data_IF_763973878938
#
_entry.id   IF_763973878938
#
_cell.length_a   1.000
_cell.length_b   1.000
_cell.length_c   1.000
_cell.angle_alpha   90.00
_cell.angle_beta   90.00
_cell.angle_gamma   90.00
#
_symmetry.space_group_name_H-M   'P 1'
#
loop_
_entity.id
_entity.type
_entity.pdbx_description
1 polymer ?
#
# COMPACT_ATOMS: atom_id res chain seq x y z
N UNK A 1 9.05 17.55 10.02
CA UNK A 1 8.00 17.16 10.15
C UNK A 1 7.58 15.69 9.16
N UNK A 2 7.50 14.38 9.24
CA UNK A 2 7.63 13.55 8.70
C UNK A 2 6.75 13.67 7.51
N UNK A 3 6.70 13.39 6.14
CA UNK A 3 5.86 12.92 4.95
C UNK A 3 5.50 11.49 4.99
N UNK A 4 5.01 11.17 4.83
CA UNK A 4 4.20 9.82 4.51
C UNK A 4 2.62 9.49 3.37
N UNK A 5 3.29 9.11 2.10
CA UNK A 5 2.52 8.91 0.97
C UNK A 5 2.15 7.44 1.31
N UNK A 6 0.26 7.07 1.48
CA UNK A 6 -0.33 6.11 1.69
C UNK A 6 -1.33 5.49 0.20
N UNK A 7 -0.77 4.96 -0.55
CA UNK A 7 -1.95 4.18 -1.79
C UNK A 7 -2.64 3.13 -0.80
N UNK A 8 -4.32 2.98 -1.32
CA UNK A 8 -5.22 2.50 -0.43
C UNK A 8 -5.53 2.91 0.85
N UNK A 9 -5.15 4.26 1.16
CA UNK A 9 -5.33 4.86 2.15
C UNK A 9 -6.84 4.88 2.84
N UNK A 10 -7.88 5.02 2.07
CA UNK A 10 -9.00 4.90 2.68
C UNK A 10 -9.82 4.25 3.74
N UNK A 11 -9.59 2.75 4.10
CA UNK A 11 -9.92 1.91 4.58
C UNK A 11 -8.88 0.50 5.33
N UNK A 12 -9.21 -0.40 5.49
CA UNK A 12 -8.45 -1.37 6.41
C UNK A 12 -6.70 -0.52 6.71
N UNK A 13 -5.79 -1.74 6.37
CA UNK A 13 -4.58 -1.08 6.79
C UNK A 13 -4.26 -0.17 6.02
N UNK A 14 -4.29 0.31 5.04
CA UNK A 14 -4.04 1.71 4.51
C UNK A 14 -4.76 3.00 5.59
N UNK A 15 -5.87 2.72 6.04
CA UNK A 15 -6.38 3.70 6.79
C UNK A 15 -5.69 3.48 8.16
N UNK A 16 -5.58 2.33 9.28
CA UNK A 16 -4.61 1.95 10.01
C UNK A 16 -3.37 2.87 10.10
N UNK A 17 -2.55 2.85 8.64
CA UNK A 17 -1.41 3.49 8.90
C UNK A 17 -1.47 4.91 9.03
N UNK A 18 -2.79 5.57 7.88
CA UNK A 18 -2.85 7.15 8.10
C UNK A 18 -2.91 7.38 9.30
N UNK A 19 -3.92 6.64 9.86
CA UNK A 19 -3.99 6.85 11.92
C UNK A 19 -2.98 6.93 12.33
N UNK A 20 -2.17 6.07 12.34
CA UNK A 20 -0.70 5.78 13.13
C UNK A 20 0.33 6.66 12.92
N UNK A 21 0.33 7.11 11.50
CA UNK A 21 1.50 8.48 11.09
C UNK A 21 0.94 9.93 11.54
N UNK A 22 -0.69 10.42 11.63
CA UNK A 22 -1.55 11.21 12.21
C UNK A 22 -1.11 11.06 13.92
N UNK A 23 -1.44 10.16 14.38
CA UNK A 23 -1.51 10.43 15.74
C UNK A 23 0.13 10.59 16.41
N UNK A 24 1.55 10.32 15.45
CA UNK A 24 2.71 10.42 15.58
C UNK A 24 3.15 12.19 15.23
N UNK A 25 1.81 13.04 14.55
CA UNK A 25 2.03 14.71 14.25
C UNK A 25 2.97 14.64 12.60
N UNK A 26 2.53 13.48 11.81
CA UNK A 26 3.21 13.23 10.69
C UNK A 26 2.01 13.89 9.71
N UNK A 27 2.42 14.50 8.76
CA UNK A 27 1.83 15.22 7.46
C UNK A 27 1.31 13.76 6.51
N UNK A 28 0.35 13.74 6.49
CA UNK A 28 -0.03 12.06 5.29
C UNK A 28 -0.66 12.59 4.11
N UNK A 29 -0.28 11.68 3.18
CA UNK A 29 -0.78 12.51 1.73
C UNK A 29 -1.75 10.27 1.50
N UNK A 30 -2.90 10.84 1.54
CA UNK A 30 -3.97 9.58 1.55
C UNK A 30 -4.07 9.19 -0.52
N UNK A 31 -4.06 8.64 -0.94
CA UNK A 31 -4.34 8.07 -2.80
C UNK A 31 -5.82 6.99 -2.23
N UNK A 32 -6.56 7.06 -3.04
CA UNK A 32 -7.66 6.45 -3.29
C UNK A 32 -9.21 6.80 -4.41
N UNK A 33 -9.77 6.24 -4.48
CA UNK A 33 -10.81 6.34 -5.73
C UNK A 33 -11.68 7.14 -5.28
N UNK A 34 -12.06 6.79 -4.06
CA UNK A 34 -13.68 6.86 -3.64
C UNK A 34 -13.25 8.67 -3.23
N UNK A 35 -13.24 9.72 -3.37
CA UNK A 35 -13.45 11.09 -3.08
C UNK A 35 -13.96 11.46 -1.73
N UNK A 36 -15.21 11.27 -1.87
CA UNK A 36 -16.03 11.07 -0.37
C UNK A 36 -15.87 10.94 0.52
N UNK A 37 -15.16 9.68 0.68
CA UNK A 37 -14.55 8.43 1.83
C UNK A 37 -13.06 9.20 1.91
N UNK A 38 -12.40 9.60 1.15
CA UNK A 38 -11.20 10.66 1.70
C UNK A 38 -11.13 11.93 2.76
N UNK A 39 -12.41 12.22 2.02
CA UNK A 39 -12.83 14.00 2.32
C UNK A 39 -13.00 13.76 3.79
N UNK A 40 -14.39 12.50 4.11
CA UNK A 40 -14.55 12.32 5.42
C UNK A 40 -13.07 11.93 6.67
N UNK A 41 -12.75 10.89 5.94
CA UNK A 41 -11.12 10.11 6.59
C UNK A 41 -10.13 11.46 6.80
N UNK A 42 -10.29 12.19 5.69
CA UNK A 42 -9.53 13.80 6.37
C UNK A 42 -9.69 15.02 7.27
N UNK A 43 -10.92 14.94 7.56
CA UNK A 43 -11.70 15.65 8.49
C UNK A 43 -11.62 14.98 9.54
N UNK A 44 -11.61 13.84 9.39
CA UNK A 44 -11.67 12.85 10.74
C UNK A 44 -10.30 13.01 11.66
N UNK A 45 -9.45 12.86 10.44
CA UNK A 45 -8.36 12.90 11.30
C UNK A 45 -7.39 14.26 11.38
N UNK A 46 -7.81 14.83 10.46
CA UNK A 46 -6.92 16.67 11.00
C UNK A 46 -7.86 16.92 12.19
N UNK A 47 -9.29 16.59 12.86
CA UNK A 47 -10.11 17.15 13.35
C UNK A 47 -9.01 16.48 15.23
N UNK A 48 -8.90 15.29 15.12
CA UNK A 48 -8.33 14.50 15.84
C UNK A 48 -7.04 14.66 16.25
N UNK A 49 -6.16 14.32 15.26
CA UNK A 49 -4.49 14.53 15.41
C UNK A 49 -4.11 16.36 15.11
N UNK A 50 -5.04 17.07 14.79
CA UNK A 50 -4.58 18.26 14.37
C UNK A 50 -3.02 18.58 13.89
N UNK A 51 -2.86 17.49 12.32
CA UNK A 51 -1.67 17.54 11.75
C UNK A 51 -2.77 17.85 9.64
N UNK A 52 -1.84 17.65 9.11
CA UNK A 52 -2.39 18.06 7.99
C UNK A 52 -2.25 16.77 6.71
N UNK A 53 -3.53 16.13 6.23
CA UNK A 53 -3.50 15.33 5.57
C UNK A 53 -3.77 16.02 3.87
N UNK A 54 -3.59 15.45 3.33
CA UNK A 54 -3.58 15.68 1.80
C UNK A 54 -4.20 14.47 1.46
N UNK A 55 -5.49 14.75 0.57
CA UNK A 55 -5.79 13.51 -0.25
C UNK A 55 -5.87 14.10 -1.94
N UNK A 56 -5.50 12.85 -2.54
CA UNK A 56 -5.57 12.59 -3.97
C UNK A 56 -6.53 11.31 -4.29
N UNK A 57 -7.63 11.99 -4.97
CA UNK A 57 -8.39 11.25 -5.54
C UNK A 57 -7.49 10.70 -7.07
N UNK A 58 -7.48 9.51 -6.73
CA UNK A 58 -6.65 8.41 -8.40
C UNK A 58 -6.89 6.63 -8.42
N UNK A 59 -7.23 6.98 -9.78
CA UNK A 59 -7.60 5.09 -9.71
C UNK A 59 -6.18 4.59 -10.10
N UNK A 60 -5.43 4.10 -9.21
CA UNK A 60 -4.16 3.55 -9.57
C UNK A 60 -4.14 2.14 -10.41
N UNK A 61 -4.85 1.57 -11.16
CA UNK A 61 -5.08 0.60 -11.57
C UNK A 61 -5.10 1.05 -13.26
N UNK A 62 -5.45 2.21 -13.40
CA UNK A 62 -4.91 2.75 -14.91
C UNK A 62 -4.03 3.57 -15.24
N UNK A 63 -3.23 2.91 -16.26
CA UNK A 63 -1.87 3.53 -17.14
C UNK A 63 -1.21 4.90 -17.19
N UNK A 64 -0.16 4.13 -16.72
CA UNK A 64 0.56 5.77 -15.95
C UNK A 64 0.41 6.05 -14.46
N UNK A 65 -0.72 5.90 -13.96
CA UNK A 65 -1.61 6.54 -12.90
C UNK A 65 -0.06 6.48 -12.21
N UNK A 66 0.76 5.71 -11.86
CA UNK A 66 2.06 5.87 -10.80
C UNK A 66 2.84 7.03 -11.22
N UNK A 67 3.13 7.00 -12.23
CA UNK A 67 3.72 8.62 -13.21
C UNK A 67 2.90 9.49 -12.46
N UNK A 68 1.84 9.84 -13.03
CA UNK A 68 0.86 11.18 -12.71
C UNK A 68 0.95 11.31 -10.95
N UNK A 69 0.69 10.30 -10.27
CA UNK A 69 0.95 10.38 -8.63
C UNK A 69 1.83 11.03 -8.63
N UNK A 70 3.50 10.38 -8.89
CA UNK A 70 4.62 10.85 -8.58
C UNK A 70 4.68 12.71 -8.56
N UNK A 71 4.47 12.90 -9.93
CA UNK A 71 4.17 14.11 -10.83
C UNK A 71 3.66 15.55 -9.81
N UNK A 72 2.58 15.18 -9.54
CA UNK A 72 2.09 15.21 -8.27
C UNK A 72 2.63 15.95 -6.79
N UNK A 73 3.73 14.90 -6.39
CA UNK A 73 3.88 14.94 -5.02
C UNK A 73 5.53 14.96 -5.16
N UNK A 74 5.80 15.37 -6.09
CA UNK A 74 7.62 14.97 -6.36
C UNK A 74 8.10 16.07 -5.80
N UNK A 75 7.70 17.45 -5.41
CA UNK A 75 8.48 18.49 -4.78
C UNK A 75 8.27 18.56 -2.99
N UNK A 76 7.12 17.29 -2.71
CA UNK A 76 7.16 17.29 -1.60
C UNK A 76 7.42 16.53 -0.38
N UNK A 77 8.97 16.20 -1.10
CA UNK A 77 10.01 15.29 -0.07
C UNK A 77 9.37 13.99 0.61
N UNK A 78 8.43 13.39 -0.17
CA UNK A 78 7.71 12.22 0.99
C UNK A 78 8.91 11.43 1.67
N UNK A 79 9.19 11.63 2.62
CA UNK A 79 9.87 10.30 3.52
C UNK A 79 9.44 8.96 3.50
N UNK A 80 8.31 8.47 3.63
CA UNK A 80 7.86 7.25 3.56
C UNK A 80 6.92 7.20 2.67
N UNK A 81 6.92 5.87 1.67
CA UNK A 81 6.05 5.62 0.95
C UNK A 81 5.84 4.12 1.43
N UNK A 82 3.95 3.90 1.55
CA UNK A 82 3.94 2.94 1.53
C UNK A 82 2.43 2.42 0.08
N UNK A 83 2.93 1.67 -0.13
CA UNK A 83 2.56 1.03 -1.18
C UNK A 83 1.20 -0.09 -0.84
N UNK A 84 -0.11 0.09 -0.23
CA UNK A 84 -0.68 -0.74 -0.10
C UNK A 84 -1.85 -0.96 -0.68
N UNK A 85 -2.17 0.48 -1.80
CA UNK A 85 -3.35 -0.64 -2.99
C UNK A 85 -3.33 -2.03 -3.42
N UNK A 86 -4.37 -2.37 -3.50
CA UNK A 86 -4.51 -3.73 -3.97
C UNK A 86 -5.45 -4.34 -3.87
N UNK A 87 -6.45 -5.21 -4.80
CA UNK A 87 -7.43 -5.79 -5.02
C UNK A 87 -6.93 -7.13 -5.17
N UNK A 88 -8.11 -7.83 -5.08
CA UNK A 88 -7.71 -9.51 -5.44
C UNK A 88 -9.71 -10.08 -5.78
N UNK A 89 -9.97 -11.34 -6.73
CA UNK A 89 -10.90 -12.00 -6.99
C UNK A 89 -10.83 -13.13 -6.97
N UNK A 90 -12.22 -13.58 -6.07
CA UNK A 90 -11.89 -15.21 -5.89
C UNK A 90 -13.12 -15.67 -7.06
N UNK A 91 -12.83 -16.26 -7.75
CA UNK A 91 -13.86 -17.06 -8.37
C UNK A 91 -13.21 -18.15 -9.49
N UNK A 92 -13.84 -19.27 -10.49
CA UNK A 92 -12.85 -20.21 -11.06
C UNK A 92 -12.08 -19.20 -12.06
N UNK A 93 -10.86 -19.01 -12.39
CA UNK A 93 -9.98 -18.39 -13.05
C UNK A 93 -10.55 -18.04 -14.52
N UNK A 94 -11.27 -19.12 -15.34
CA UNK A 94 -11.90 -19.07 -16.61
C UNK A 94 -13.65 -18.15 -16.58
N UNK A 95 -13.89 -17.40 -15.17
CA UNK A 95 -15.09 -17.13 -15.46
C UNK A 95 -14.46 -15.36 -14.36
N UNK A 96 -13.30 -15.26 -14.21
CA UNK A 96 -12.87 -13.72 -14.11
C UNK A 96 -13.03 -13.09 -15.17
N UNK A 97 -13.76 -11.93 -15.23
CA UNK A 97 -13.26 -10.96 -16.65
C UNK A 97 -11.95 -10.95 -16.67
N UNK A 98 -11.37 -11.09 -17.86
CA UNK A 98 -9.73 -10.55 -17.78
C UNK A 98 -9.55 -9.18 -17.73
N UNK A 99 -10.39 -8.26 -18.01
CA UNK A 99 -10.56 -6.65 -17.92
C UNK A 99 -9.98 -6.60 -16.40
N UNK A 100 -10.59 -7.02 -15.20
CA UNK A 100 -10.58 -6.84 -13.59
C UNK A 100 -9.24 -7.98 -13.57
N UNK A 101 -8.59 -8.52 -13.93
CA UNK A 101 -7.68 -9.44 -13.82
C UNK A 101 -6.22 -8.07 -14.22
N UNK A 102 -6.73 -7.56 -15.28
CA UNK A 102 -5.80 -6.67 -16.21
C UNK A 102 -5.54 -5.41 -14.77
N UNK A 103 -6.36 -5.15 -14.30
CA UNK A 103 -6.49 -3.93 -13.62
C UNK A 103 -5.89 -4.52 -12.44
N UNK A 104 -6.22 -5.85 -11.89
CA UNK A 104 -5.54 -5.87 -10.56
C UNK A 104 -4.08 -6.39 -10.83
N UNK A 105 -3.44 -6.82 -12.10
CA UNK A 105 -1.88 -6.78 -12.07
C UNK A 105 -1.56 -5.29 -12.17
N UNK A 106 -2.05 -4.42 -12.71
CA UNK A 106 -1.89 -3.03 -12.98
C UNK A 106 -1.87 -2.73 -11.86
N UNK A 107 -2.85 -2.76 -10.80
CA UNK A 107 -2.34 -1.99 -9.80
C UNK A 107 -1.53 -2.55 -8.52
N UNK A 108 -1.59 -4.01 -8.67
CA UNK A 108 -1.10 -4.64 -7.47
C UNK A 108 0.71 -4.78 -7.75
N UNK A 109 1.10 -5.10 -9.08
CA UNK A 109 2.08 -4.88 -9.48
C UNK A 109 3.06 -4.15 -10.35
N UNK A 110 2.61 -3.67 -11.45
CA UNK A 110 3.11 -2.23 -12.21
C UNK A 110 3.23 -1.22 -11.35
N UNK A 111 2.31 -0.76 -10.97
CA UNK A 111 1.73 0.57 -9.99
C UNK A 111 2.78 0.57 -9.18
N UNK A 112 2.30 -0.17 -8.23
CA UNK A 112 3.37 -0.68 -6.80
C UNK A 112 5.05 -0.70 -7.45
N UNK A 113 5.64 -1.26 -8.07
CA UNK A 113 6.68 -1.40 -9.00
C UNK A 113 7.32 -0.19 -9.48
N UNK A 114 6.14 0.34 -10.24
CA UNK A 114 6.98 1.73 -10.63
C UNK A 114 7.09 2.89 -9.92
N UNK A 115 6.49 2.97 -8.24
CA UNK A 115 6.38 4.00 -7.40
C UNK A 115 7.24 3.29 -6.34
N UNK A 116 7.44 2.54 -6.16
CA UNK A 116 8.79 1.90 -5.64
C UNK A 116 10.04 2.79 -5.83
N UNK A 117 9.89 2.39 -7.31
CA UNK A 117 11.25 2.96 -8.27
C UNK A 117 11.26 4.59 -8.35
N UNK A 118 10.24 4.87 -8.27
CA UNK A 118 10.40 6.39 -8.86
C UNK A 118 10.59 7.12 -7.58
N UNK A 119 10.45 6.86 -6.28
CA UNK A 119 10.09 7.42 -4.55
C UNK A 119 11.75 6.90 -4.54
N UNK A 120 12.27 5.84 -5.19
CA UNK A 120 13.84 5.50 -4.52
C UNK A 120 14.33 6.86 -5.24
N UNK A 121 14.36 6.82 -6.66
CA UNK A 121 15.48 7.90 -6.79
C UNK A 121 15.72 8.73 -6.18
N UNK A 122 14.26 9.47 -5.57
CA UNK A 122 14.60 10.59 -4.95
C UNK A 122 15.06 10.55 -3.53
N UNK A 123 14.97 9.44 -2.96
CA UNK A 123 15.72 8.95 -1.40
C UNK A 123 16.93 8.81 -2.08
N UNK A 124 16.95 8.01 -2.63
CA UNK A 124 18.81 7.79 -3.08
C UNK A 124 19.65 9.02 -3.00
N UNK A 125 18.95 9.99 -4.05
CA UNK A 125 19.53 11.30 -3.66
C UNK A 125 19.79 11.89 -2.39
N UNK A 126 19.08 12.24 -1.58
CA UNK A 126 18.94 12.10 0.18
C UNK A 126 19.67 11.12 0.83
N UNK A 127 19.70 10.15 0.32
CA UNK A 127 20.44 9.19 1.20
C UNK A 127 19.73 9.04 2.19
N UNK A 128 18.24 9.00 2.40
CA UNK A 128 16.87 8.94 3.52
C UNK A 128 15.84 8.65 2.75
N UNK A 129 15.01 7.62 3.82
CA UNK A 129 13.47 7.07 3.55
C UNK A 129 13.18 6.21 3.53
N UNK A 130 12.01 5.59 3.77
CA UNK A 130 11.33 4.43 3.68
C UNK A 130 10.38 4.16 2.53
N UNK A 131 10.36 2.38 2.04
CA UNK A 131 9.53 2.35 1.28
C UNK A 131 8.76 0.50 2.02
N UNK A 132 7.50 1.35 1.85
CA UNK A 132 6.52 -0.35 2.62
C UNK A 132 5.83 -0.90 1.23
N UNK A 133 6.16 -1.63 0.88
CA UNK A 133 5.54 -2.59 -0.04
C UNK A 133 4.43 -3.63 0.75
N UNK A 134 3.38 -3.90 0.27
CA UNK A 134 2.46 -4.43 1.16
C UNK A 134 1.85 -5.79 0.60
N UNK A 135 2.39 -6.99 0.68
CA UNK A 135 2.44 -8.29 -0.42
C UNK A 135 0.88 -9.09 0.63
N UNK A 136 1.07 -10.24 0.70
CA UNK A 136 0.57 -11.19 1.62
C UNK A 136 1.36 -12.34 1.81
N UNK A 137 0.86 -13.41 2.95
CA UNK A 137 0.81 -14.69 3.17
C UNK A 137 0.84 -15.16 1.77
N UNK A 138 -0.15 -15.26 1.46
CA UNK A 138 -0.65 -16.22 0.16
C UNK A 138 0.26 -16.08 -1.03
N UNK A 139 1.65 -14.94 -0.83
CA UNK A 139 2.81 -15.08 -2.03
C UNK A 139 3.69 -16.31 -1.89
N UNK A 140 3.48 -16.82 -0.66
CA UNK A 140 3.78 -18.86 -0.25
C UNK A 140 3.87 -19.67 -0.61
N UNK A 141 2.06 -19.79 -1.73
CA UNK A 141 1.85 -20.76 -2.00
C UNK A 141 0.63 -20.67 -3.13
N UNK A 142 0.47 -21.44 -3.67
CA UNK A 142 -0.69 -21.31 -4.67
C UNK A 142 -1.52 -21.39 -4.20
N UNK A 143 -3.06 -20.31 -5.00
CA UNK A 143 -4.27 -19.89 -4.55
C UNK A 143 -5.07 -20.73 -5.35
N UNK A 144 -5.54 -21.72 -5.65
CA UNK A 144 -7.04 -22.07 -6.06
C UNK A 144 -7.93 -21.44 -6.09
N UNK A 145 -9.13 -20.89 -7.33
CA UNK A 145 -9.81 -19.76 -7.24
C UNK A 145 -9.68 -18.46 -6.72
N UNK A 146 -8.17 -18.30 -6.46
CA UNK A 146 -7.48 -16.72 -5.98
C UNK A 146 -6.26 -16.90 -7.15
N UNK A 147 -6.39 -17.24 -7.92
CA UNK A 147 -4.50 -18.00 -9.06
C UNK A 147 -4.19 -16.24 -8.97
N UNK A 148 -5.12 -15.26 -9.45
CA UNK A 148 -3.93 -13.69 -9.75
C UNK A 148 -3.80 -13.02 -9.00
N UNK A 149 -4.71 -13.35 -8.08
CA UNK A 149 -3.74 -12.20 -6.94
C UNK A 149 -2.79 -12.84 -6.11
N UNK A 150 -2.53 -14.55 -5.72
CA UNK A 150 -1.63 -15.08 -5.40
C UNK A 150 -0.60 -14.74 -5.80
N UNK A 151 -0.39 -14.92 -7.06
CA UNK A 151 0.81 -14.20 -7.92
C UNK A 151 1.19 -13.19 -7.97
N UNK A 152 0.08 -12.23 -7.79
CA UNK A 152 0.89 -10.56 -7.67
C UNK A 152 1.46 -10.20 -6.27
N UNK A 153 1.00 -10.86 -5.66
CA UNK A 153 1.53 -11.15 -3.96
C UNK A 153 2.74 -11.86 -3.95
N UNK A 154 3.40 -12.71 -4.80
CA UNK A 154 4.41 -13.65 -4.91
C UNK A 154 5.57 -12.50 -5.80
N UNK A 155 4.80 -12.27 -6.65
CA UNK A 155 5.41 -10.61 -7.73
C UNK A 155 6.12 -9.72 -6.60
N UNK A 156 4.86 -9.15 -5.84
CA UNK A 156 5.64 -8.18 -4.93
C UNK A 156 6.56 -8.47 -3.94
N UNK A 157 6.60 -9.59 -3.05
CA UNK A 157 7.06 -10.20 -2.50
C UNK A 157 8.82 -10.67 -2.92
N UNK A 158 8.80 -11.14 -4.13
CA UNK A 158 10.03 -11.16 -5.00
C UNK A 158 10.61 -9.82 -5.12
N UNK A 159 10.22 -9.23 -5.72
CA UNK A 159 10.41 -7.65 -6.31
C UNK A 159 11.12 -7.12 -4.80
N UNK A 160 10.53 -6.82 -4.13
CA UNK A 160 11.11 -6.38 -2.60
C UNK A 160 11.74 -6.70 -1.87
N UNK A 161 12.20 -8.17 -2.08
CA UNK A 161 13.51 -8.55 -1.52
C UNK A 161 14.30 -8.41 -2.31
N UNK A 162 14.35 -8.50 -3.87
CA UNK A 162 15.33 -8.15 -4.93
C UNK A 162 15.90 -6.86 -4.49
N UNK A 163 14.70 -5.44 -5.08
CA UNK A 163 15.15 -4.47 -4.59
C UNK A 163 15.57 -4.18 -2.91
N UNK A 164 15.32 -4.54 -2.21
CA UNK A 164 16.28 -4.44 -0.32
C UNK A 164 17.19 -4.43 -0.73
N UNK A 165 18.14 -5.76 -0.67
CA UNK A 165 19.31 -5.96 -1.51
C UNK A 165 19.61 -4.69 -1.93
N UNK A 166 19.29 -4.31 -3.12
CA UNK A 166 19.76 -2.99 -4.22
C UNK A 166 20.08 -1.50 -3.09
N UNK A 167 18.77 -1.63 -2.70
CA UNK A 167 18.68 0.06 -1.86
C UNK A 167 19.78 0.17 -0.23
N UNK A 168 19.83 -1.04 -0.15
CA UNK A 168 20.94 -1.13 1.35
C UNK A 168 21.88 0.34 1.21
N UNK A 169 23.33 0.32 -0.03
CA UNK A 169 24.07 0.65 0.18
C UNK A 169 23.85 2.35 -0.01
N UNK A 170 22.27 2.68 -0.58
CA UNK A 170 21.75 4.16 -0.54
C UNK A 170 21.08 4.69 0.89
N UNK A 171 21.18 4.40 1.51
CA UNK A 171 20.28 4.58 3.17
C UNK A 171 19.21 4.84 3.00
N UNK A 172 18.37 4.09 2.38
CA UNK A 172 17.10 3.63 1.43
C UNK A 172 16.56 2.82 2.61
N UNK A 173 15.48 2.29 3.25
CA UNK A 173 14.77 1.24 3.95
C UNK A 173 13.63 0.58 3.06
N UNK A 174 13.77 -0.16 2.24
CA UNK A 174 12.68 -1.14 1.41
C UNK A 174 11.83 -2.41 2.49
N UNK A 175 10.90 -2.75 2.75
CA UNK A 175 10.59 -3.50 3.63
C UNK A 175 9.53 -4.14 3.05
N UNK A 176 8.77 -5.29 3.25
CA UNK A 176 7.90 -6.30 2.63
C UNK A 176 7.25 -6.62 3.68
N UNK A 177 5.87 -5.87 3.79
CA UNK A 177 4.65 -6.81 4.76
C UNK A 177 3.79 -7.68 3.85
N UNK A 178 4.40 -9.21 4.61
CA UNK A 178 3.47 -10.09 4.45
C UNK A 178 2.19 -10.44 5.58
N UNK A 179 0.86 -9.42 5.74
CA UNK A 179 -0.02 -10.16 6.47
C UNK A 179 -0.90 -11.17 5.85
N UNK A 180 -1.15 -11.98 7.08
CA UNK A 180 -1.78 -13.38 7.12
C UNK A 180 -3.59 -12.60 6.85
N UNK A 181 -4.64 -13.23 7.13
CA UNK A 181 -6.20 -12.87 6.66
C UNK A 181 -6.20 -11.01 7.80
N UNK A 182 -6.80 -10.32 7.64
CA UNK A 182 -6.98 -9.04 8.30
C UNK A 182 -8.86 -8.72 8.24
N UNK A 183 -9.13 -8.19 9.31
CA UNK A 183 -10.37 -8.34 9.13
C UNK A 183 -11.03 -6.43 8.66
N UNK A 184 -10.88 -6.54 7.00
CA UNK A 184 -10.61 -5.57 6.19
C UNK A 184 -12.34 -5.80 5.18
N UNK A 185 -12.77 -4.45 4.46
CA UNK A 185 -13.48 -4.77 3.22
C UNK A 185 -12.92 -5.56 2.22
N UNK A 186 -11.38 -5.57 2.08
CA UNK A 186 -11.02 -6.64 0.76
C UNK A 186 -11.67 -8.19 0.92
N UNK A 187 -11.91 -8.83 2.26
CA UNK A 187 -12.59 -10.06 1.59
C UNK A 187 -14.17 -9.65 1.04
N UNK A 188 -14.66 -8.69 2.02
CA UNK A 188 -16.16 -8.24 1.05
C UNK A 188 -16.34 -7.78 -0.61
N UNK A 189 -15.05 -7.28 -1.08
CA UNK A 189 -14.76 -6.85 -1.99
C UNK A 189 -14.33 -7.77 -3.25
N UNK A 190 -13.61 -9.00 -2.67
CA UNK A 190 -13.15 -10.41 -3.20
C UNK A 190 -14.09 -11.50 -3.53
N UNK A 191 -15.29 -11.12 -3.14
CA UNK A 191 -16.76 -11.88 -3.16
C UNK A 191 -16.92 -12.73 -2.13
N UNK A 192 -15.44 -12.88 -0.91
CA UNK A 192 -16.27 -14.18 0.36
C UNK A 192 -15.60 -12.98 1.42
N UNK A 193 -16.04 -14.01 2.54
CA UNK A 193 -16.05 -13.30 4.02
C UNK A 193 -14.89 -13.76 4.45
N UNK A 194 -14.72 -12.38 5.54
CA UNK A 194 -13.39 -12.51 5.84
C UNK A 194 -13.36 -13.81 7.07
N UNK A 195 -12.26 -14.77 7.37
CA UNK A 195 -11.62 -15.59 8.10
C UNK A 195 -12.29 -15.05 9.44
N UNK A 196 -12.64 -15.80 11.13
CA UNK A 196 -13.32 -15.60 12.13
C UNK A 196 -11.91 -15.24 12.94
N UNK A 197 -10.90 -15.51 12.33
CA UNK A 197 -9.32 -14.92 13.17
C UNK A 197 -8.73 -14.13 12.58
N UNK A 198 -9.45 -13.41 11.36
CA UNK A 198 -8.61 -12.60 10.97
C UNK A 198 -7.81 -11.12 11.89
N UNK A 199 -6.61 -10.88 11.96
CA UNK A 199 -6.08 -9.79 12.46
C UNK A 199 -6.72 -8.74 12.46
N UNK A 200 -7.06 -7.71 13.37
CA UNK A 200 -7.55 -6.52 13.39
C UNK A 200 -6.11 -5.29 12.51
N UNK A 201 -6.26 -4.47 11.71
CA UNK A 201 -5.51 -3.40 10.74
C UNK A 201 -5.04 -2.97 12.22
N UNK A 202 -5.28 -2.46 12.97
CA UNK A 202 -4.60 -1.76 13.81
C UNK A 202 -3.15 -2.56 14.55
N UNK A 203 -3.00 -3.67 14.69
CA UNK A 203 -2.67 -5.10 15.63
C UNK A 203 -1.48 -5.11 14.69
N UNK A 204 -1.90 -5.33 13.10
CA UNK A 204 -1.22 -5.38 11.42
C UNK A 204 0.09 -4.36 11.43
N UNK A 205 -0.67 -2.90 11.66
CA UNK A 205 0.04 -1.71 12.01
C UNK A 205 1.09 -1.52 12.77
N UNK A 206 0.59 -2.09 14.18
CA UNK A 206 1.62 -1.86 15.39
C UNK A 206 2.83 -2.69 15.14
N UNK A 207 2.47 -3.89 14.85
CA UNK A 207 3.47 -4.82 14.42
C UNK A 207 4.31 -4.68 13.56
N UNK A 208 3.90 -4.16 12.30
CA UNK A 208 5.39 -3.34 11.26
C UNK A 208 5.71 -2.29 11.55
N UNK A 209 5.03 -1.52 12.47
CA UNK A 209 6.53 -0.19 13.02
C UNK A 209 7.25 -0.88 14.15
N UNK A 210 6.58 -1.67 15.01
CA UNK A 210 7.55 -1.69 15.77
C UNK A 210 8.82 -2.70 15.17
N UNK A 211 8.50 -3.54 13.91
CA UNK A 211 10.06 -4.03 13.65
C UNK A 211 10.66 -3.34 12.50
N UNK A 212 9.55 -2.37 11.78
CA UNK A 212 10.49 -0.95 11.07
C UNK A 212 11.74 -0.30 11.70
N UNK A 213 11.23 -0.11 13.15
CA UNK A 213 11.61 0.50 13.95
C UNK A 213 13.36 -0.05 14.38
N UNK A 214 13.00 -1.24 14.23
CA UNK A 214 14.57 -2.46 14.70
C UNK A 214 15.67 -2.34 13.44
N UNK A 215 16.48 -1.60 14.23
CA UNK A 215 18.30 -1.25 13.27
C UNK A 215 18.01 -2.46 12.94
#
# INVERSE_FOLDING_TARGET
MQKVLITGGSEGIGYAFAEYYSSIGSEVFLVARNRMKLIDIKNTLENTYHNAVNMICMDLSLQNSASTLYEQVKDENIDILINNAGCGYTERFWKIDIEKEEKMVMLNDMTLMSLTKLFFLDMKKRHEGVILNVSSTGAFQPGPYIAGYYASKTFVASYTRAVYEEAKEYGVRIYCLLPGPVATDFYRKSGVKAPMHAMKSDKVVAYTIKHMKKK
#
